data_IF_373402910200
#
_entry.id   IF_373402910200
#
_cell.length_a   1.000
_cell.length_b   1.000
_cell.length_c   1.000
_cell.angle_alpha   90.00
_cell.angle_beta   90.00
_cell.angle_gamma   90.00
#
_symmetry.space_group_name_H-M   'P 1'
#
loop_
_entity.id
_entity.type
_entity.pdbx_description
1 polymer ?
#
# COMPACT_ATOMS: atom_id res chain seq x y z
N UNK A 1 -11.17 2.06 28.41
CA UNK A 1 -11.27 1.82 26.59
C UNK A 1 -9.88 1.81 26.32
N UNK A 2 -9.05 0.82 25.70
CA UNK A 2 -7.92 1.35 25.07
C UNK A 2 -7.94 0.74 23.34
N UNK A 3 -7.16 1.73 22.78
CA UNK A 3 -6.95 0.87 21.42
C UNK A 3 -6.04 0.32 21.16
N UNK A 4 -6.23 -0.51 20.23
CA UNK A 4 -5.02 -1.66 20.51
C UNK A 4 -4.18 -1.15 19.10
N UNK A 5 -3.08 -0.52 19.54
CA UNK A 5 -2.38 -0.28 18.18
C UNK A 5 -1.85 -1.26 17.58
N UNK A 6 -1.13 -2.28 18.09
CA UNK A 6 -0.77 -3.71 17.29
C UNK A 6 -1.61 -3.96 16.43
N UNK A 7 -3.40 -4.13 16.92
CA UNK A 7 -4.01 -4.84 16.06
C UNK A 7 -4.39 -3.55 14.77
N UNK A 8 -3.98 -2.36 14.71
CA UNK A 8 -4.19 -1.60 14.20
C UNK A 8 -3.22 -1.50 12.96
N UNK A 9 -2.21 -1.81 13.67
CA UNK A 9 -0.98 -1.77 12.59
C UNK A 9 -1.19 -2.96 11.74
N UNK A 10 -1.57 -3.96 11.66
CA UNK A 10 -1.79 -5.51 11.40
C UNK A 10 -2.69 -4.90 10.70
N UNK A 11 -4.04 -4.24 10.65
CA UNK A 11 -5.16 -4.13 9.68
C UNK A 11 -4.56 -3.25 8.54
N UNK A 12 -3.80 -2.35 9.01
CA UNK A 12 -3.21 -1.34 7.95
C UNK A 12 -1.93 -2.01 7.40
N UNK A 13 -1.27 -2.62 7.72
CA UNK A 13 -0.64 -3.86 6.90
C UNK A 13 -0.97 -4.65 5.83
N UNK A 14 -2.56 -4.70 6.71
CA UNK A 14 -3.49 -6.09 5.51
C UNK A 14 -3.35 -5.09 4.52
N UNK A 15 -4.12 -4.04 4.76
CA UNK A 15 -4.94 -2.72 3.19
C UNK A 15 -3.87 -2.94 2.43
N UNK A 16 -2.60 -2.63 3.19
CA UNK A 16 -1.22 -2.28 2.04
C UNK A 16 -1.08 -3.60 1.31
N UNK A 17 -1.52 -4.77 1.54
CA UNK A 17 -1.14 -5.76 1.15
C UNK A 17 -2.18 -5.78 -0.58
N UNK A 18 -3.16 -4.50 -0.41
CA UNK A 18 -3.96 -4.61 -1.79
C UNK A 18 -3.59 -3.59 -2.36
N UNK A 19 -3.87 -3.43 -3.72
CA UNK A 19 -3.34 -1.90 -4.40
C UNK A 19 -4.76 -1.46 -4.65
N UNK A 20 -5.33 -1.63 -4.49
CA UNK A 20 -6.29 -0.74 -4.24
C UNK A 20 -6.47 0.79 -3.91
N UNK A 21 -5.93 0.24 -2.29
CA UNK A 21 -5.33 1.28 -1.34
C UNK A 21 -4.04 2.11 -1.52
N UNK A 22 -3.37 2.00 -2.52
CA UNK A 22 -2.47 2.86 -3.09
C UNK A 22 -3.37 4.67 -3.40
N UNK A 23 -4.42 4.42 -3.72
CA UNK A 23 -5.15 5.64 -4.15
C UNK A 23 -6.18 6.68 -3.12
N UNK A 24 -5.90 5.41 -2.09
CA UNK A 24 -6.72 6.78 -0.47
C UNK A 24 -5.36 7.33 0.38
N UNK A 25 -6.25 8.68 0.52
CA UNK A 25 -5.22 9.34 1.23
C UNK A 25 -4.79 9.20 2.53
N UNK A 26 -3.60 9.00 3.09
CA UNK A 26 -3.09 7.86 4.47
C UNK A 26 -4.17 8.40 5.47
N UNK A 27 -4.33 9.82 5.48
CA UNK A 27 -5.28 10.03 6.75
C UNK A 27 -6.72 9.42 6.38
N UNK A 28 -7.16 9.22 5.24
CA UNK A 28 -8.37 8.81 5.14
C UNK A 28 -8.71 7.14 5.50
N UNK A 29 -7.41 6.32 5.23
CA UNK A 29 -7.31 5.09 5.57
C UNK A 29 -7.53 5.06 6.92
N UNK A 30 -6.47 5.75 7.23
CA UNK A 30 -5.60 5.80 9.28
C UNK A 30 -7.38 5.74 9.57
N UNK A 31 -8.63 7.19 9.24
CA UNK A 31 -9.47 7.29 9.79
C UNK A 31 -10.84 6.34 10.10
N UNK A 32 -10.54 5.26 8.91
CA UNK A 32 -11.08 4.45 8.39
C UNK A 32 -10.87 3.26 9.40
N UNK A 33 -9.60 2.75 9.64
CA UNK A 33 -9.19 1.65 10.43
C UNK A 33 -9.99 2.21 12.32
N UNK A 34 -9.42 3.40 12.54
CA UNK A 34 -10.01 4.03 13.81
C UNK A 34 -11.52 3.80 14.02
N UNK A 35 -12.36 4.36 12.88
CA UNK A 35 -13.74 4.22 12.83
C UNK A 35 -14.50 2.53 13.15
N UNK A 36 -13.56 1.78 12.82
CA UNK A 36 -13.96 0.53 12.52
C UNK A 36 -13.78 -0.13 13.93
N UNK A 37 -12.31 0.45 14.94
CA UNK A 37 -12.24 -0.11 16.11
C UNK A 37 -12.82 0.63 17.13
N UNK A 38 -12.98 1.82 17.01
CA UNK A 38 -13.78 2.78 17.85
C UNK A 38 -15.46 2.18 17.86
N UNK A 39 -15.85 1.74 16.90
CA UNK A 39 -17.63 0.92 16.64
C UNK A 39 -17.39 -0.30 17.17
N UNK A 40 -16.10 -1.23 17.60
CA UNK A 40 -15.86 -2.42 17.82
C UNK A 40 -16.18 -2.12 19.47
N UNK A 41 -15.29 -1.04 20.04
CA UNK A 41 -15.13 -0.53 21.38
C UNK A 41 -16.45 -0.20 21.93
N UNK A 42 -17.54 0.67 20.98
CA UNK A 42 -19.01 1.02 21.44
C UNK A 42 -18.60 2.31 22.00
N UNK A 43 -17.27 3.18 21.80
CA UNK A 43 -16.89 4.06 22.94
C UNK A 43 -17.46 5.39 22.09
N UNK A 44 -18.74 5.99 22.93
CA UNK A 44 -18.94 7.73 22.05
C UNK A 44 -18.09 8.47 22.34
N UNK A 45 -17.67 8.56 23.15
CA UNK A 45 -16.37 9.69 23.72
C UNK A 45 -15.39 9.70 22.63
N UNK A 46 -14.86 8.47 22.20
CA UNK A 46 -13.89 8.50 21.09
C UNK A 46 -14.78 8.95 19.46
N UNK A 47 -16.15 8.37 19.16
CA UNK A 47 -16.34 8.37 18.22
C UNK A 47 -16.65 10.29 18.10
N UNK A 48 -17.23 10.77 18.89
CA UNK A 48 -17.09 11.97 19.03
C UNK A 48 -15.59 12.86 18.54
N UNK A 49 -14.27 12.06 18.93
CA UNK A 49 -13.10 12.66 18.85
C UNK A 49 -13.21 12.44 17.30
N UNK A 50 -13.00 11.00 17.02
CA UNK A 50 -13.13 11.07 15.69
C UNK A 50 -14.10 11.86 14.32
N UNK A 51 -15.23 12.30 14.62
CA UNK A 51 -16.07 13.59 14.22
C UNK A 51 -15.25 14.76 14.29
N UNK A 52 -14.29 15.16 15.25
CA UNK A 52 -13.74 16.07 15.28
C UNK A 52 -12.15 15.70 14.39
N UNK A 53 -11.42 15.22 14.48
CA UNK A 53 -10.55 14.89 13.84
C UNK A 53 -10.97 14.86 12.42
N UNK A 54 -12.07 14.11 12.00
CA UNK A 54 -12.57 13.96 10.70
C UNK A 54 -12.53 15.66 9.60
N UNK A 55 -13.45 16.44 10.58
CA UNK A 55 -13.24 17.83 10.06
C UNK A 55 -12.49 18.38 9.75
N UNK A 56 -11.75 18.49 11.07
CA UNK A 56 -10.10 19.35 11.00
C UNK A 56 -9.31 18.68 9.45
N UNK A 57 -9.21 17.29 9.02
CA UNK A 57 -8.74 16.81 8.26
C UNK A 57 -9.15 17.04 7.12
N UNK A 58 -10.69 17.83 7.06
CA UNK A 58 -11.22 18.34 5.57
C UNK A 58 -11.48 16.50 4.94
N UNK A 59 -11.99 15.93 5.05
CA UNK A 59 -12.55 13.96 4.96
C UNK A 59 -13.72 14.46 5.12
N UNK A 60 -14.28 14.30 3.20
CA UNK A 60 -15.66 14.33 2.90
C UNK A 60 -16.53 12.83 3.64
N UNK A 61 -17.65 12.59 4.02
CA UNK A 61 -18.21 11.65 4.49
C UNK A 61 -18.72 10.43 3.56
N UNK A 62 -18.55 11.00 2.10
CA UNK A 62 -18.71 10.03 0.98
C UNK A 62 -17.51 9.35 1.06
N UNK A 63 -16.48 10.00 0.76
CA UNK A 63 -14.97 9.15 0.72
C UNK A 63 -14.68 8.58 2.06
N UNK A 64 -14.82 8.46 2.82
CA UNK A 64 -14.85 8.10 4.20
C UNK A 64 -16.02 6.62 4.46
N UNK A 65 -16.84 7.17 4.14
CA UNK A 65 -18.17 6.27 3.51
C UNK A 65 -17.26 5.08 2.68
N UNK A 66 -16.96 4.93 1.67
CA UNK A 66 -16.86 4.39 0.51
C UNK A 66 -15.62 3.81 0.80
N UNK A 67 -14.23 4.57 1.43
CA UNK A 67 -12.83 3.94 1.67
C UNK A 67 -13.29 2.75 3.28
N UNK A 68 -14.18 3.02 4.04
CA UNK A 68 -14.46 1.76 5.35
C UNK A 68 -14.95 1.14 5.07
N UNK A 69 -16.08 1.07 3.77
CA UNK A 69 -16.81 -0.12 3.12
C UNK A 69 -15.75 -0.80 2.46
N UNK A 70 -14.53 -0.50 2.03
CA UNK A 70 -13.26 -1.35 0.92
C UNK A 70 -12.38 -1.98 2.08
N UNK A 71 -12.03 -1.22 3.33
CA UNK A 71 -11.23 -1.39 4.56
C UNK A 71 -12.12 -2.78 5.01
N UNK A 72 -12.87 -2.52 5.50
CA UNK A 72 -13.99 -4.09 6.22
C UNK A 72 -14.19 -4.87 5.20
N UNK A 73 -14.73 -4.67 4.23
CA UNK A 73 -14.19 -6.18 3.17
C UNK A 73 -12.37 -6.76 3.28
N UNK A 74 -11.99 -5.93 3.00
CA UNK A 74 -10.29 -5.94 2.95
C UNK A 74 -10.32 -7.24 4.13
N UNK A 75 -10.57 -6.46 5.36
CA UNK A 75 -10.20 -6.83 6.82
C UNK A 75 -11.12 -8.41 6.86
N UNK A 76 -12.17 -8.14 6.45
CA UNK A 76 -12.63 -9.61 6.33
C UNK A 76 -12.23 -10.99 5.68
N UNK A 77 -11.75 -10.24 4.36
CA UNK A 77 -11.06 -11.78 3.32
C UNK A 77 -9.41 -11.86 4.10
N UNK A 78 -8.73 -10.76 4.60
CA UNK A 78 -8.00 -11.15 4.81
C UNK A 78 -7.58 -12.09 6.40
N UNK A 79 -8.57 -11.84 7.06
CA UNK A 79 -8.82 -12.84 8.20
C UNK A 79 -9.41 -14.25 7.77
N UNK A 80 -9.94 -14.32 6.77
CA UNK A 80 -10.24 -15.64 6.20
C UNK A 80 -9.07 -16.55 5.39
N UNK A 81 -9.25 -17.75 5.97
CA UNK A 81 -8.06 -18.96 5.66
C UNK A 81 -7.41 -19.18 4.82
N UNK A 82 -8.48 -18.72 3.41
CA UNK A 82 -7.90 -18.87 2.28
C UNK A 82 -7.48 -17.77 1.53
N UNK A 83 -6.67 -17.02 2.44
CA UNK A 83 -6.13 -15.60 2.31
C UNK A 83 -4.96 -16.07 2.58
N UNK A 84 -4.05 -15.54 1.15
CA UNK A 84 -2.38 -15.95 1.22
C UNK A 84 -1.85 -14.73 1.92
N UNK A 85 -1.32 -14.82 3.32
CA UNK A 85 -0.78 -13.80 4.06
C UNK A 85 0.80 -13.58 3.61
N UNK A 86 1.18 -12.55 3.14
CA UNK A 86 2.67 -12.53 3.16
C UNK A 86 3.53 -12.91 4.48
N UNK A 87 4.10 -14.07 4.09
CA UNK A 87 5.12 -14.29 5.61
C UNK A 87 6.12 -13.55 5.73
N UNK A 88 6.64 -13.82 6.70
CA UNK A 88 7.37 -12.92 6.88
C UNK A 88 9.12 -13.44 6.29
N UNK A 89 9.06 -14.23 5.30
CA UNK A 89 9.94 -15.42 4.48
C UNK A 89 10.92 -13.99 3.27
N UNK A 90 12.13 -14.13 3.66
CA UNK A 90 12.11 -13.68 2.25
C UNK A 90 11.42 -13.86 0.82
N UNK A 91 11.36 -13.11 0.48
CA UNK A 91 11.08 -12.91 -1.30
C UNK A 91 11.86 -14.23 -1.99
N UNK A 92 11.17 -15.30 -2.56
CA UNK A 92 12.07 -16.00 -3.32
C UNK A 92 11.65 -16.24 -4.35
N UNK A 93 12.36 -15.47 -5.45
CA UNK A 93 12.18 -16.00 -6.54
C UNK A 93 12.34 -17.03 -7.52
N UNK A 94 10.99 -18.02 -7.70
CA UNK A 94 10.85 -19.11 -8.22
C UNK A 94 11.07 -18.85 -9.99
N UNK A 95 11.82 -18.98 -10.11
CA UNK A 95 12.30 -19.27 -11.92
C UNK A 95 12.21 -20.43 -12.26
N UNK A 96 11.35 -20.24 -13.51
CA UNK A 96 11.16 -21.85 -14.10
C UNK A 96 12.58 -22.63 -14.50
N UNK A 97 12.18 -23.80 -14.90
CA UNK A 97 13.51 -24.28 -14.91
C UNK A 97 13.78 -23.83 -16.36
N UNK A 98 13.46 -23.66 -17.18
CA UNK A 98 14.31 -23.16 -18.77
C UNK A 98 14.66 -21.52 -18.11
N UNK A 99 14.23 -20.73 -17.56
CA UNK A 99 14.33 -19.38 -16.86
C UNK A 99 15.62 -19.38 -15.77
N UNK A 100 16.10 -20.27 -14.77
CA UNK A 100 16.93 -20.87 -14.61
C UNK A 100 18.57 -21.58 -15.24
N UNK A 101 17.72 -22.23 -16.59
CA UNK A 101 18.84 -22.64 -17.28
C UNK A 101 19.65 -21.94 -18.54
N UNK A 102 18.63 -20.58 -18.65
CA UNK A 102 19.05 -19.30 -19.56
C UNK A 102 19.72 -18.39 -18.90
N UNK A 103 19.64 -18.36 -17.84
CA UNK A 103 20.60 -17.61 -16.56
C UNK A 103 21.50 -18.23 -16.45
N UNK A 104 21.88 -19.60 -16.16
CA UNK A 104 23.20 -20.46 -16.01
C UNK A 104 23.90 -20.11 -17.40
N UNK A 105 23.19 -20.27 -18.93
CA UNK A 105 23.84 -19.65 -19.57
C UNK A 105 24.69 -18.07 -19.84
N UNK A 106 23.75 -17.05 -19.17
CA UNK A 106 24.22 -16.24 -19.49
C UNK A 106 24.85 -15.76 -18.08
N UNK A 107 25.53 -15.91 -17.27
CA UNK A 107 26.08 -16.50 -16.26
C UNK A 107 27.98 -16.13 -16.97
N UNK A 108 27.82 -17.64 -17.54
CA UNK A 108 29.20 -17.74 -18.37
C UNK A 108 29.33 -17.31 -19.37
N UNK A 109 28.45 -16.64 -19.52
CA UNK A 109 28.57 -15.35 -20.73
C UNK A 109 29.29 -14.27 -20.31
N UNK A 110 29.14 -13.45 -19.31
CA UNK A 110 29.77 -12.55 -18.88
C UNK A 110 31.06 -12.45 -18.88
N UNK A 111 31.61 -11.42 -19.29
CA UNK A 111 33.35 -11.65 -18.94
C UNK A 111 33.87 -11.24 -17.61
N UNK A 112 34.72 -11.95 -17.02
CA UNK A 112 34.92 -11.16 -15.91
C UNK A 112 34.89 -10.07 -15.90
N UNK A 113 34.73 -9.13 -15.23
CA UNK A 113 34.84 -7.90 -14.99
C UNK A 113 36.42 -7.57 -14.23
N UNK A 114 37.54 -6.52 -15.34
CA UNK A 114 38.62 -6.69 -14.50
C UNK A 114 38.87 -6.31 -13.05
N UNK A 115 39.71 -6.96 -12.80
CA UNK A 115 39.49 -6.19 -11.04
C UNK A 115 40.53 -5.11 -10.58
N UNK A 116 39.82 -4.23 -10.94
CA UNK A 116 40.93 -2.84 -10.45
C UNK A 116 41.34 -3.25 -9.25
N UNK A 117 43.02 -2.99 -9.22
CA UNK A 117 43.82 -2.81 -8.16
C UNK A 117 43.30 -2.58 -7.07
N UNK A 118 43.22 -2.68 -5.60
CA UNK A 118 42.73 -1.73 -4.55
C UNK A 118 44.22 -1.41 -4.69
N UNK A 119 44.23 -0.05 -4.74
CA UNK A 119 45.29 0.95 -4.88
C UNK A 119 46.33 1.05 -3.78
N UNK A 120 47.73 0.05 -4.28
CA UNK A 120 49.12 0.56 -3.26
C UNK A 120 49.03 1.54 -2.53
N UNK A 121 49.07 1.19 -1.24
CA UNK A 121 50.28 2.51 -0.28
C UNK A 121 49.91 4.30 -0.52
N UNK A 122 48.82 5.03 0.21
CA UNK A 122 48.63 5.33 0.61
C UNK A 122 50.22 6.69 0.74
N UNK A 123 49.89 7.38 -0.35
CA UNK A 123 50.92 8.89 -0.31
C UNK A 123 49.55 9.66 -0.21
N UNK A 124 49.69 10.54 0.88
CA UNK A 124 49.15 11.40 1.57
C UNK A 124 49.00 12.84 0.85
N UNK A 125 48.05 12.70 0.19
CA UNK A 125 47.96 14.12 -0.75
C UNK A 125 46.34 14.48 -1.11
N UNK A 126 46.34 14.85 0.07
CA UNK A 126 44.91 16.07 0.50
C UNK A 126 43.95 16.56 -0.81
N UNK A 127 43.34 16.35 -0.97
CA UNK A 127 42.16 16.84 -1.75
C UNK A 127 40.89 16.85 -2.07
N UNK A 128 40.12 17.64 -1.02
CA UNK A 128 38.82 17.63 -0.57
C UNK A 128 38.12 17.85 -2.11
N UNK A 129 36.87 17.43 -2.26
CA UNK A 129 35.96 18.51 -3.08
C UNK A 129 35.12 17.22 -4.09
N UNK A 130 33.71 17.48 -4.56
CA UNK A 130 32.95 17.35 -5.47
C UNK A 130 32.05 16.20 -5.01
N UNK A 131 30.71 16.27 -4.40
CA UNK A 131 29.54 15.88 -4.82
C UNK A 131 28.95 16.20 -6.18
N UNK A 132 28.81 15.42 -7.05
CA UNK A 132 28.44 15.80 -8.33
C UNK A 132 26.60 15.76 -8.13
N UNK A 133 26.19 17.17 -8.57
CA UNK A 133 24.56 17.12 -8.08
C UNK A 133 23.52 15.97 -9.38
N UNK A 134 22.83 15.60 -8.91
CA UNK A 134 21.94 14.66 -9.93
C UNK A 134 20.94 15.37 -10.84
N UNK A 135 21.35 16.25 -11.73
CA UNK A 135 19.92 16.94 -12.60
C UNK A 135 19.28 15.97 -13.36
N UNK A 136 18.09 15.66 -12.91
CA UNK A 136 17.26 14.91 -13.77
C UNK A 136 16.82 15.83 -14.66
N UNK A 137 17.23 15.91 -16.24
CA UNK A 137 17.30 16.49 -17.29
C UNK A 137 15.51 16.13 -17.78
N UNK A 138 14.05 16.97 -18.21
CA UNK A 138 13.25 16.24 -18.72
C UNK A 138 13.54 16.04 -20.04
N UNK A 139 12.97 14.73 -20.48
CA UNK A 139 12.59 14.72 -21.98
C UNK A 139 11.64 14.16 -22.20
N UNK A 140 11.25 15.25 -22.47
CA UNK A 140 9.26 14.88 -23.15
C UNK A 140 9.48 14.48 -24.56
N UNK A 141 9.21 12.97 -24.12
CA UNK A 141 8.92 12.14 -25.38
C UNK A 141 7.85 11.73 -25.91
N UNK A 142 6.89 12.87 -26.80
CA UNK A 142 5.70 12.76 -27.65
C UNK A 142 5.92 11.93 -28.43
N UNK A 143 4.91 10.74 -28.35
CA UNK A 143 4.72 9.73 -29.91
C UNK A 143 3.82 9.24 -29.21
N UNK A 144 2.30 9.19 -29.43
CA UNK A 144 1.35 8.42 -29.89
C UNK A 144 1.22 7.34 -31.29
N UNK A 145 0.90 6.69 -31.12
CA UNK A 145 -0.16 5.91 -31.74
C UNK A 145 -1.20 4.93 -30.97
N UNK A 146 -2.94 4.98 -31.39
CA UNK A 146 -3.94 4.05 -31.41
C UNK A 146 -3.50 2.82 -31.70
N UNK A 147 -4.15 1.84 -30.70
CA UNK A 147 -4.77 0.79 -31.01
C UNK A 147 -5.32 -0.40 -30.17
N UNK A 148 -6.60 -0.69 -30.39
CA UNK A 148 -7.47 -0.99 -29.05
C UNK A 148 -6.86 -2.20 -28.15
N UNK A 149 -7.24 -2.55 -26.97
CA UNK A 149 -7.73 -3.36 -26.38
C UNK A 149 -8.39 -3.29 -25.12
N UNK A 150 -9.39 -2.73 -24.89
CA UNK A 150 -10.10 -2.87 -23.92
C UNK A 150 -10.32 -3.66 -22.75
N UNK A 151 -8.96 -3.31 -21.75
CA UNK A 151 -8.57 -4.36 -20.54
C UNK A 151 -9.83 -3.66 -19.65
N UNK A 152 -11.02 -3.87 -19.77
CA UNK A 152 -11.65 -4.11 -18.49
C UNK A 152 -11.54 -5.08 -17.53
N UNK A 153 -10.39 -5.02 -16.47
CA UNK A 153 -10.43 -5.50 -15.39
C UNK A 153 -11.17 -4.53 -14.17
N UNK A 154 -12.45 -4.27 -14.23
CA UNK A 154 -13.37 -3.42 -13.71
C UNK A 154 -13.78 -5.09 -12.85
N UNK A 155 -13.79 -4.63 -11.60
CA UNK A 155 -14.53 -5.44 -10.34
C UNK A 155 -15.75 -4.21 -9.93
N UNK A 156 -16.82 -4.77 -10.95
CA UNK A 156 -18.17 -4.25 -10.74
C UNK A 156 -18.53 -4.48 -9.26
N UNK A 157 -18.41 -4.06 -8.05
CA UNK A 157 -19.44 -4.22 -7.50
C UNK A 157 -20.30 -3.61 -7.26
N UNK A 158 -21.36 -3.86 -7.99
CA UNK A 158 -22.46 -2.83 -7.53
C UNK A 158 -23.02 -3.30 -5.93
N UNK A 159 -23.00 -1.88 -5.48
CA UNK A 159 -23.63 -1.65 -4.40
C UNK A 159 -25.38 -1.91 -4.57
N UNK A 160 -25.68 -3.12 -3.74
CA UNK A 160 -27.61 -2.96 -3.22
C UNK A 160 -27.29 -2.29 -2.25
N UNK A 161 -28.22 -0.97 -2.36
CA UNK A 161 -28.95 -0.55 -1.40
C UNK A 161 -30.32 -0.65 -0.82
N UNK A 162 -30.00 -1.32 0.04
CA UNK A 162 -31.30 -1.58 1.15
C UNK A 162 -30.79 -1.33 2.58
N UNK A 163 -30.74 0.15 3.03
CA UNK A 163 -31.15 0.34 4.15
C UNK A 163 -32.35 -0.33 4.88
N UNK A 164 -32.67 -0.69 5.75
CA UNK A 164 -33.75 -0.68 6.81
C UNK A 164 -33.34 0.23 8.02
N UNK A 165 -34.18 1.26 7.97
CA UNK A 165 -34.38 1.97 9.11
C UNK A 165 -34.96 1.89 10.82
N UNK A 166 -33.89 1.69 11.29
CA UNK A 166 -33.91 1.23 13.21
C UNK A 166 -34.68 2.72 13.77
N UNK A 167 -35.47 3.21 13.72
CA UNK A 167 -35.98 4.21 14.79
C UNK A 167 -36.18 3.41 15.94
N UNK A 168 -35.36 4.41 17.05
CA UNK A 168 -35.53 4.27 18.23
C UNK A 168 -36.64 5.11 18.51
N UNK A 169 -37.44 5.19 18.71
CA UNK A 169 -38.30 5.71 19.54
C UNK A 169 -37.91 5.40 20.74
N UNK A 170 -37.58 6.76 21.54
CA UNK A 170 -37.79 7.03 23.13
C UNK A 170 -39.19 6.91 23.20
N UNK A 171 -39.12 6.47 23.79
CA UNK A 171 -40.88 7.00 25.39
C UNK A 171 -40.71 6.07 26.53
N UNK A 172 -40.94 7.08 27.61
CA UNK A 172 -41.28 7.20 28.75
C UNK A 172 -40.55 5.95 29.98
#
# INVERSE_FOLDING_TARGET
>A
EVLNLDKLEAQLKACNCRLVFSKAKPSVLALCLLTLEVQTLKSVELFEILLRVQKHSKISDSDLLYWRELVSKCLADYSSPECCKPDHKKLVWIVSRRTAQNLQNSYYSVPELPTIPEGGCFNESESEDSCEDMSSGEESLSSSPLSDLEGTFFFELKPKTKWQAVSCRSQC
#
